data_IF_982827459643
#
_entry.id   IF_982827459643
#
_cell.length_a   1.000
_cell.length_b   1.000
_cell.length_c   1.000
_cell.angle_alpha   90.00
_cell.angle_beta   90.00
_cell.angle_gamma   90.00
#
_symmetry.space_group_name_H-M   'P 1'
#
loop_
_entity.id
_entity.type
_entity.pdbx_description
1 polymer ?
#
# COMPACT_ATOMS: atom_id res chain seq x y z
N UNK A 1 -5.48 2.65 -13.72
CA UNK A 1 -4.09 2.55 -14.19
C UNK A 1 -3.08 3.19 -13.40
N UNK A 2 -2.29 2.56 -12.48
CA UNK A 2 -1.21 3.38 -11.38
C UNK A 2 -0.45 4.30 -11.83
N UNK A 3 -0.63 5.82 -11.99
CA UNK A 3 0.48 6.54 -12.39
C UNK A 3 1.97 7.16 -12.04
N UNK A 4 2.86 5.60 -12.36
CA UNK A 4 3.88 5.60 -11.66
C UNK A 4 5.05 6.79 -12.03
N UNK A 5 4.60 7.65 -13.12
CA UNK A 5 5.50 8.67 -13.39
C UNK A 5 5.03 9.97 -12.37
N UNK A 6 3.83 10.30 -12.06
CA UNK A 6 3.30 11.17 -11.25
C UNK A 6 3.56 10.33 -9.59
N UNK A 7 3.92 9.16 -9.66
CA UNK A 7 4.37 9.10 -8.20
C UNK A 7 5.77 8.69 -8.08
N UNK A 8 6.61 8.53 -8.94
CA UNK A 8 7.78 8.76 -8.45
C UNK A 8 8.34 10.41 -8.87
N UNK A 9 7.47 11.54 -9.18
CA UNK A 9 7.60 12.79 -8.94
C UNK A 9 7.30 12.84 -8.25
N UNK A 10 6.43 12.70 -7.27
CA UNK A 10 5.51 13.13 -5.94
C UNK A 10 6.59 13.07 -5.01
N UNK A 11 6.78 11.44 -4.41
CA UNK A 11 7.53 10.88 -3.67
C UNK A 11 8.74 10.53 -3.93
N UNK A 12 9.70 11.24 -4.71
CA UNK A 12 11.17 11.07 -5.27
C UNK A 12 12.16 11.04 -3.52
N UNK A 13 11.97 11.08 -2.49
CA UNK A 13 12.33 10.91 -1.31
C UNK A 13 12.77 9.56 -1.08
N UNK A 14 11.60 8.56 -1.80
CA UNK A 14 11.96 7.00 -1.60
C UNK A 14 12.49 6.76 -2.65
N UNK A 15 13.09 7.29 -3.32
CA UNK A 15 13.67 7.09 -4.68
C UNK A 15 14.67 5.47 -4.91
N UNK A 16 15.36 5.26 -3.78
CA UNK A 16 15.79 3.98 -3.40
C UNK A 16 14.81 2.57 -3.17
N UNK A 17 13.34 2.65 -2.96
CA UNK A 17 12.58 1.68 -2.90
C UNK A 17 11.70 1.48 -4.25
N UNK A 18 12.24 2.68 -5.13
CA UNK A 18 11.60 2.30 -6.88
C UNK A 18 12.80 1.05 -7.81
N UNK A 19 13.48 0.82 -6.79
CA UNK A 19 14.61 -0.60 -7.23
C UNK A 19 14.71 -1.38 -6.32
N UNK A 20 13.67 -1.59 -5.15
CA UNK A 20 13.50 -2.89 -4.50
C UNK A 20 12.69 -3.85 -4.51
N UNK A 21 12.61 -5.29 -4.67
CA UNK A 21 11.47 -5.81 -4.67
C UNK A 21 10.17 -5.80 -4.58
N UNK A 22 10.33 -4.86 -3.12
CA UNK A 22 8.63 -4.76 -2.96
C UNK A 22 7.86 -3.85 -3.88
N UNK A 23 8.50 -2.86 -4.48
CA UNK A 23 8.27 -2.33 -5.60
C UNK A 23 7.79 -2.62 -6.99
N UNK A 24 8.68 -3.52 -7.12
CA UNK A 24 8.03 -4.25 -8.34
C UNK A 24 7.57 -5.00 -7.93
N UNK A 25 7.34 -5.85 -7.81
CA UNK A 25 6.24 -6.84 -6.42
C UNK A 25 4.92 -5.95 -6.34
N UNK A 26 4.77 -4.41 -5.74
CA UNK A 26 3.96 -3.63 -6.11
C UNK A 26 3.06 -3.51 -7.49
N UNK A 27 3.70 -3.20 -8.14
CA UNK A 27 3.98 -2.78 -9.62
C UNK A 27 2.70 -4.30 -10.77
N UNK A 28 3.44 -4.97 -10.51
CA UNK A 28 2.86 -6.83 -10.67
C UNK A 28 1.63 -7.06 -10.16
N UNK A 29 1.84 -6.75 -8.94
CA UNK A 29 0.61 -6.91 -7.87
C UNK A 29 -0.84 -6.34 -7.41
N UNK A 30 -1.04 -4.80 -8.13
CA UNK A 30 -1.83 -3.98 -8.34
C UNK A 30 -2.46 -4.19 -10.10
N UNK A 31 -1.95 -4.97 -11.16
CA UNK A 31 -2.78 -5.78 -12.14
C UNK A 31 -3.60 -6.38 -11.21
N UNK A 32 -3.33 -7.13 -10.61
CA UNK A 32 -4.19 -8.90 -10.29
C UNK A 32 -5.24 -8.24 -9.62
N UNK A 33 -6.41 -8.23 -10.40
CA UNK A 33 -7.91 -7.80 -10.22
C UNK A 33 -8.78 -8.61 -9.27
N UNK A 34 -8.31 -9.50 -8.86
CA UNK A 34 -8.93 -10.70 -7.72
C UNK A 34 -8.61 -10.34 -6.44
N UNK A 35 -6.68 -9.52 -6.83
CA UNK A 35 -6.46 -9.30 -5.43
C UNK A 35 -6.64 -7.68 -4.87
N UNK A 36 -6.67 -7.34 -6.04
CA UNK A 36 -7.18 -5.92 -5.65
C UNK A 36 -8.64 -5.53 -5.07
N UNK A 37 -9.72 -7.14 -5.51
CA UNK A 37 -11.07 -6.80 -5.34
C UNK A 37 -11.10 -7.04 -3.71
N UNK A 38 -9.64 -8.23 -3.24
CA UNK A 38 -9.85 -8.25 -1.92
C UNK A 38 -9.24 -7.22 -0.84
N UNK A 39 -8.60 -7.14 -1.51
CA UNK A 39 -7.71 -5.37 -0.90
C UNK A 39 -8.70 -4.71 -0.41
N UNK A 40 -9.31 -4.44 -1.85
CA UNK A 40 -11.10 -2.73 -1.67
C UNK A 40 -12.03 -3.44 -0.85
N UNK A 41 -12.51 -5.01 -0.88
CA UNK A 41 -13.15 -5.27 0.23
C UNK A 41 -13.12 -5.40 1.52
N UNK A 42 -11.35 -5.20 1.88
CA UNK A 42 -11.33 -4.83 3.15
C UNK A 42 -11.38 -3.44 3.86
N UNK A 43 -10.62 -3.09 2.84
CA UNK A 43 -11.09 -1.35 3.08
C UNK A 43 -12.35 -0.76 3.32
N UNK A 44 -13.19 -1.22 2.25
CA UNK A 44 -14.46 -0.61 1.82
C UNK A 44 -15.53 -1.27 3.10
N UNK A 45 -15.29 -2.31 3.67
CA UNK A 45 -16.47 -3.20 4.49
C UNK A 45 -15.85 -3.60 5.32
N UNK A 46 -14.61 -3.71 5.67
CA UNK A 46 -13.52 -4.01 7.18
C UNK A 46 -13.22 -2.92 7.69
N UNK A 47 -12.93 -1.68 7.38
CA UNK A 47 -12.36 -0.68 7.12
C UNK A 47 -10.59 -0.75 7.94
N UNK A 48 -10.16 -1.72 6.94
CA UNK A 48 -9.32 -2.42 7.54
C UNK A 48 -8.14 -1.82 6.25
N UNK A 49 -7.10 -1.65 6.63
CA UNK A 49 -5.65 -0.83 5.87
C UNK A 49 -5.06 -1.66 4.39
N UNK A 50 -5.52 -1.34 3.44
CA UNK A 50 -4.86 -1.74 2.00
C UNK A 50 -3.60 -2.45 2.23
N UNK A 51 -2.83 -1.27 2.87
CA UNK A 51 -1.17 -2.10 2.95
C UNK A 51 -1.10 -2.90 3.96
N UNK A 52 -1.68 -3.02 5.08
CA UNK A 52 -2.22 -4.25 6.00
C UNK A 52 -2.49 -5.59 5.30
N UNK A 53 -3.50 -5.18 4.41
CA UNK A 53 -4.08 -6.36 4.26
C UNK A 53 -3.27 -7.01 3.12
N UNK A 54 -2.55 -6.13 2.30
CA UNK A 54 -1.18 -6.20 1.48
C UNK A 54 -0.26 -7.45 2.36
N UNK A 55 0.53 -7.16 2.99
CA UNK A 55 1.27 -7.38 3.89
C UNK A 55 0.91 -8.80 4.09
N UNK A 56 -0.25 -8.51 4.67
CA UNK A 56 -0.66 -10.04 5.36
C UNK A 56 -0.53 -11.56 4.07
N UNK A 57 -1.00 -10.74 2.86
CA UNK A 57 -1.60 -11.73 1.61
C UNK A 57 0.41 -11.78 1.16
N UNK A 58 0.74 -10.98 1.34
CA UNK A 58 2.20 -11.46 0.68
C UNK A 58 3.39 -11.60 2.09
N UNK A 59 3.46 -12.45 2.76
CA UNK A 59 3.75 -13.18 3.73
C UNK A 59 5.08 -13.83 3.37
N UNK A 60 4.95 -14.11 2.07
CA UNK A 60 6.47 -14.18 1.58
C UNK A 60 7.52 -13.58 1.34
N UNK A 61 6.92 -12.36 0.97
CA UNK A 61 7.48 -11.14 0.83
C UNK A 61 8.26 -10.29 2.22
N UNK A 62 7.24 -10.16 2.63
CA UNK A 62 6.99 -9.43 4.06
C UNK A 62 7.12 -10.12 5.47
N UNK A 63 8.00 -11.22 5.24
CA UNK A 63 8.56 -11.85 6.09
C UNK A 63 9.98 -11.31 7.25
N UNK A 64 10.09 -10.08 6.97
CA UNK A 64 11.05 -9.66 7.77
C UNK A 64 10.28 -7.96 8.61
N UNK A 65 10.91 -7.99 9.48
CA UNK A 65 10.71 -6.94 9.64
C UNK A 65 11.56 -5.15 8.50
N UNK A 66 10.38 -4.34 8.29
CA UNK A 66 10.79 -3.06 7.38
C UNK A 66 11.72 -2.18 8.39
N UNK A 67 12.41 -1.47 7.15
CA UNK A 67 13.00 -0.70 7.78
C UNK A 67 11.93 0.74 7.85
N UNK A 68 12.49 1.77 8.77
CA UNK A 68 11.62 2.73 8.60
C UNK A 68 10.98 4.06 7.41
N UNK A 69 12.17 3.33 6.29
CA UNK A 69 12.25 4.13 5.07
C UNK A 69 10.54 3.21 3.99
N UNK A 70 11.47 1.72 4.71
CA UNK A 70 10.56 0.96 3.74
C UNK A 70 8.99 1.50 3.55
N UNK A 71 8.45 1.00 5.15
CA UNK A 71 7.43 1.22 5.71
C UNK A 71 7.01 2.66 4.73
N UNK A 72 7.64 3.19 4.95
CA UNK A 72 6.90 4.83 4.59
C UNK A 72 6.25 4.63 2.98
N UNK A 73 7.49 4.08 2.28
CA UNK A 73 7.44 4.41 0.91
C UNK A 73 6.40 3.46 0.57
N UNK A 74 6.03 1.91 0.97
CA UNK A 74 5.16 1.04 0.41
C UNK A 74 3.70 1.52 1.27
N UNK A 75 3.51 1.92 2.55
CA UNK A 75 2.28 3.17 2.83
C UNK A 75 2.40 4.13 1.74
N UNK A 76 3.11 4.91 1.20
CA UNK A 76 2.48 6.02 0.08
C UNK A 76 2.24 5.06 -1.05
N UNK A 77 2.77 4.51 -1.42
CA UNK A 77 2.36 3.68 -2.52
C UNK A 77 0.75 3.26 -2.49
N UNK A 78 -0.18 2.72 -1.86
CA UNK A 78 -1.08 2.41 -1.53
C UNK A 78 -1.92 4.00 -1.16
N UNK A 79 -1.21 4.74 -0.39
CA UNK A 79 -1.52 6.29 -0.59
C UNK A 79 -2.49 6.89 -1.56
N UNK A 80 -0.86 6.95 -2.67
CA UNK A 80 -1.04 6.83 -3.93
C UNK A 80 -2.12 6.48 -4.95
N UNK A 81 -2.19 4.98 -4.75
CA UNK A 81 -3.38 4.54 -5.34
C UNK A 81 -4.55 4.54 -4.53
N UNK A 82 -4.47 4.41 -3.99
CA UNK A 82 -6.19 5.12 -2.99
C UNK A 82 -6.84 6.33 -3.65
N UNK A 83 -5.64 7.14 -3.08
CA UNK A 83 -5.96 8.69 -2.98
C UNK A 83 -6.80 8.96 -4.47
N UNK A 84 -4.77 8.84 -5.49
CA UNK A 84 -5.22 9.43 -6.62
C UNK A 84 -5.67 8.72 -8.05
N UNK A 85 -5.58 7.75 -7.74
CA UNK A 85 -6.13 6.86 -9.00
C UNK A 85 -7.62 7.18 -9.43
N UNK A 86 -8.16 8.05 -10.15
CA UNK A 86 -9.63 8.19 -10.48
C UNK A 86 -10.51 7.51 -10.43
N UNK A 87 -10.26 6.47 -10.62
CA UNK A 87 -11.09 5.61 -11.03
C UNK A 87 -11.58 5.12 -9.37
N UNK A 88 -10.94 5.09 -8.62
CA UNK A 88 -11.49 4.42 -7.04
C UNK A 88 -12.24 5.73 -5.82
N UNK A 89 -12.06 7.20 -6.07
CA UNK A 89 -12.72 7.69 -5.63
C UNK A 89 -12.41 8.02 -4.26
N UNK A 90 -11.90 7.35 -3.77
CA UNK A 90 -11.01 7.80 -2.11
C UNK A 90 -11.11 9.13 -2.32
N UNK A 91 -11.66 9.83 -0.82
CA UNK A 91 -10.94 11.57 -0.30
C UNK A 91 -10.35 11.20 0.85
N UNK A 92 -10.98 10.48 1.83
CA UNK A 92 -10.39 10.97 3.26
C UNK A 92 -9.46 9.14 3.16
N UNK A 93 -7.91 9.45 4.20
CA UNK A 93 -7.29 8.24 4.86
C UNK A 93 -7.78 8.46 6.55
N UNK A 94 -8.03 7.35 6.45
CA UNK A 94 -8.20 7.24 8.35
C UNK A 94 -7.04 6.22 9.04
N UNK A 95 -6.25 6.46 9.85
CA UNK A 95 -5.25 6.22 10.35
C UNK A 95 -6.01 5.41 11.25
N UNK A 96 -5.39 3.87 11.41
CA UNK A 96 -5.53 2.53 12.92
C UNK A 96 -4.21 2.07 12.88
N UNK A 97 -4.42 1.53 14.19
CA UNK A 97 -3.59 0.32 14.73
C UNK A 97 -3.74 -0.89 13.80
N UNK A 98 -2.61 -1.71 13.67
CA UNK A 98 -2.77 -2.73 12.67
C UNK A 98 -1.87 -3.81 13.52
N UNK A 99 -1.09 -3.15 14.21
CA UNK A 99 0.27 -3.84 14.98
C UNK A 99 0.89 -5.28 14.35
N UNK A 100 1.07 -5.01 13.03
CA UNK A 100 2.10 -6.18 12.14
C UNK A 100 3.29 -6.34 12.86
N UNK A 101 3.76 -7.11 14.28
CA UNK A 101 4.76 -7.25 14.52
C UNK A 101 6.27 -8.23 13.05
N UNK A 102 5.45 -8.92 12.07
CA UNK A 102 6.28 -9.18 11.56
C UNK A 102 7.29 -7.97 10.36
N UNK A 103 6.56 -7.09 10.32
CA UNK A 103 7.00 -5.87 9.61
C UNK A 103 7.33 -4.69 10.06
N UNK A 104 7.23 -4.64 11.53
CA UNK A 104 6.58 -3.44 11.90
C UNK A 104 6.25 -2.70 11.89
N UNK A 105 4.65 -3.04 11.17
CA UNK A 105 4.17 -1.92 10.81
C UNK A 105 3.20 -1.92 11.71
N UNK A 106 3.11 -1.18 12.41
CA UNK A 106 2.21 0.10 13.82
C UNK A 106 0.43 0.71 13.27
N UNK A 107 0.97 1.13 11.77
CA UNK A 107 -0.43 2.26 12.21
C UNK A 107 0.02 2.06 10.54
N UNK A 108 -1.36 2.21 9.88
CA UNK A 108 -2.12 2.45 8.73
C UNK A 108 -3.44 2.44 8.38
N UNK A 109 -4.17 3.31 6.89
CA UNK A 109 -4.80 3.94 6.82
C UNK A 109 -5.80 3.09 5.98
N UNK A 110 -7.06 3.03 6.28
CA UNK A 110 -8.12 2.52 5.47
C UNK A 110 -8.66 4.13 4.73
N UNK A 111 -9.39 3.72 3.38
CA UNK A 111 -9.58 4.92 2.80
C UNK A 111 -11.08 5.39 2.45
N UNK A 112 -11.40 6.08 2.58
CA UNK A 112 -13.10 6.66 2.52
C UNK A 112 -13.16 7.69 1.38
N UNK A 113 -14.76 7.13 0.68
CA UNK A 113 -14.67 8.26 -0.51
C UNK A 113 -15.74 9.02 -0.21
#
# INVERSE_FOLDING_TARGET
MFDETGFRKKYRVHKSFFESEYYFSFLKDIQDRELMGHIRFCNDVLHYPPVAAYVLYRKDLYSRALERWEKLALGACFGYLFQFTEGYGYKKAVSVWVGLSPTGIKNASYFIR
#
